data_IF_853608012296
#
_entry.id   IF_853608012296
#
_cell.length_a   1.000
_cell.length_b   1.000
_cell.length_c   1.000
_cell.angle_alpha   90.00
_cell.angle_beta   90.00
_cell.angle_gamma   90.00
#
_symmetry.space_group_name_H-M   'P 1'
#
loop_
_entity.id
_entity.type
_entity.pdbx_description
1 polymer ?
#
# COMPACT_ATOMS: atom_id res chain seq x y z
N UNK A 1 -18.91 -57.46 -0.27
CA UNK A 1 -20.09 -56.59 -0.96
C UNK A 1 -19.35 -55.42 -0.52
N UNK A 2 -18.88 -54.19 -1.28
CA UNK A 2 -17.42 -53.66 -0.99
C UNK A 2 -18.10 -51.97 -0.46
N UNK A 3 -17.24 -51.47 0.08
CA UNK A 3 -17.34 -50.00 0.61
C UNK A 3 -17.91 -48.78 -0.43
N UNK A 4 -18.63 -49.55 -2.26
CA UNK A 4 -19.15 -48.56 -2.67
C UNK A 4 -20.61 -48.09 -2.04
N UNK A 5 -21.27 -48.94 -1.14
CA UNK A 5 -22.76 -48.33 -0.98
C UNK A 5 -22.78 -46.49 -0.06
N UNK A 6 -21.80 -46.98 0.82
CA UNK A 6 -21.39 -45.88 1.99
C UNK A 6 -20.91 -44.43 1.20
N UNK A 7 -20.59 -43.74 0.10
CA UNK A 7 -20.46 -42.73 -0.95
C UNK A 7 -21.57 -42.14 -1.31
N UNK A 8 -22.53 -43.01 -1.85
CA UNK A 8 -23.88 -42.17 -2.34
C UNK A 8 -24.89 -41.70 -1.25
N UNK A 9 -24.77 -41.86 -0.16
CA UNK A 9 -25.38 -40.87 0.50
C UNK A 9 -24.78 -40.07 1.42
N UNK A 10 -23.51 -39.69 1.38
CA UNK A 10 -23.06 -38.20 1.48
C UNK A 10 -22.55 -37.54 0.33
N UNK A 11 -23.40 -37.67 -0.88
CA UNK A 11 -23.33 -36.85 -2.27
C UNK A 11 -25.03 -36.47 -2.82
N UNK A 12 -25.58 -36.85 -1.84
CA UNK A 12 -27.43 -36.43 -1.52
C UNK A 12 -27.38 -35.81 -0.72
N UNK A 13 -26.73 -35.48 0.35
CA UNK A 13 -26.97 -34.58 1.20
C UNK A 13 -26.34 -32.89 0.95
N UNK A 14 -25.12 -33.08 0.19
CA UNK A 14 -24.25 -32.05 0.19
C UNK A 14 -24.88 -31.32 -1.45
N UNK A 15 -25.79 -32.15 -2.02
CA UNK A 15 -26.47 -31.37 -3.58
C UNK A 15 -27.76 -30.93 -3.13
N UNK A 16 -28.37 -30.59 -2.23
CA UNK A 16 -29.65 -29.83 -1.81
C UNK A 16 -29.33 -28.89 -1.12
N UNK A 17 -28.23 -29.34 -1.07
CA UNK A 17 -27.40 -27.52 -0.24
C UNK A 17 -27.15 -26.35 -0.85
N UNK A 18 -27.02 -27.00 -2.36
CA UNK A 18 -26.04 -25.95 -3.61
C UNK A 18 -27.53 -25.36 -4.25
N UNK A 19 -28.48 -26.33 -4.38
CA UNK A 19 -29.89 -25.64 -5.14
C UNK A 19 -30.45 -24.28 -4.37
N UNK A 20 -30.44 -24.59 -2.78
CA UNK A 20 -31.18 -23.39 -2.64
C UNK A 20 -30.67 -22.76 -2.38
N UNK A 21 -29.02 -22.09 -2.30
CA UNK A 21 -28.18 -21.13 -2.66
C UNK A 21 -28.30 -20.07 -3.74
N UNK A 22 -28.80 -20.98 -5.16
CA UNK A 22 -28.75 -20.66 -6.34
C UNK A 22 -30.06 -19.88 -6.89
N UNK A 23 -31.47 -19.78 -6.07
CA UNK A 23 -32.67 -19.43 -6.09
C UNK A 23 -32.99 -18.34 -5.63
N UNK A 24 -32.31 -17.86 -4.52
CA UNK A 24 -32.35 -17.01 -3.23
C UNK A 24 -31.21 -16.06 -4.64
N UNK A 25 -30.20 -16.38 -5.07
CA UNK A 25 -29.43 -15.14 -5.85
C UNK A 25 -30.48 -14.89 -6.94
N UNK A 26 -30.99 -15.59 -8.04
CA UNK A 26 -31.56 -15.18 -8.86
C UNK A 26 -32.81 -14.46 -9.05
N UNK A 27 -33.41 -14.68 -7.48
CA UNK A 27 -34.62 -13.78 -7.18
C UNK A 27 -34.24 -12.37 -7.22
N UNK A 28 -33.32 -12.40 -6.51
CA UNK A 28 -32.52 -10.45 -5.94
C UNK A 28 -32.08 -10.04 -7.46
N UNK A 29 -31.67 -10.79 -8.16
CA UNK A 29 -30.66 -10.48 -9.46
C UNK A 29 -31.93 -9.70 -10.41
N UNK A 30 -33.21 -10.46 -10.39
CA UNK A 30 -33.96 -9.76 -11.35
C UNK A 30 -34.70 -8.84 -10.87
N UNK A 31 -35.23 -8.41 -9.27
CA UNK A 31 -35.76 -7.54 -8.69
C UNK A 31 -34.68 -5.83 -8.99
N UNK A 32 -33.32 -6.70 -8.86
CA UNK A 32 -32.49 -5.44 -9.15
C UNK A 32 -32.43 -5.07 -10.84
N UNK A 33 -32.79 -5.72 -11.43
CA UNK A 33 -32.96 -5.69 -12.88
C UNK A 33 -33.90 -5.04 -13.43
N UNK A 34 -35.67 -5.28 -12.69
CA UNK A 34 -36.93 -4.40 -13.05
C UNK A 34 -36.59 -2.88 -12.13
N UNK A 35 -35.38 -3.14 -11.25
CA UNK A 35 -35.65 -1.45 -11.00
C UNK A 35 -34.75 -0.37 -11.86
N UNK A 36 -33.71 -1.13 -12.61
CA UNK A 36 -32.78 -0.34 -13.74
C UNK A 36 -33.47 -0.17 -14.78
N UNK A 37 -34.37 -0.92 -14.91
CA UNK A 37 -35.24 -0.34 -16.36
C UNK A 37 -36.44 0.54 -16.08
N UNK A 38 -36.57 1.25 -15.02
CA UNK A 38 -37.80 1.89 -14.47
C UNK A 38 -36.93 3.06 -14.46
N UNK A 39 -35.86 3.58 -14.33
CA UNK A 39 -34.87 4.68 -14.19
C UNK A 39 -34.54 5.45 -16.04
N UNK A 40 -34.69 4.56 -16.91
CA UNK A 40 -33.95 4.86 -18.32
C UNK A 40 -35.45 5.79 -19.30
N UNK A 41 -36.35 5.95 -18.16
CA UNK A 41 -37.81 7.00 -19.34
C UNK A 41 -37.62 8.27 -18.37
N UNK A 42 -37.01 9.15 -18.65
CA UNK A 42 -37.08 10.60 -18.21
C UNK A 42 -36.00 11.37 -18.45
N UNK A 43 -35.70 11.74 -20.18
CA UNK A 43 -35.10 13.33 -19.86
C UNK A 43 -35.89 14.98 -19.96
N UNK A 44 -35.12 15.32 -19.09
CA UNK A 44 -35.70 17.22 -19.05
C UNK A 44 -33.98 17.90 -19.81
N UNK A 45 -34.56 18.45 -20.60
CA UNK A 45 -33.76 19.34 -20.90
C UNK A 45 -34.20 20.73 -20.56
N UNK A 46 -33.07 20.62 -19.33
CA UNK A 46 -32.73 22.40 -19.17
C UNK A 46 -31.72 22.67 -18.26
N UNK A 47 -30.89 23.31 -17.85
CA UNK A 47 -29.57 23.32 -17.13
C UNK A 47 -29.87 23.67 -15.63
N UNK A 48 -31.19 23.69 -15.16
CA UNK A 48 -31.67 24.09 -14.17
C UNK A 48 -32.07 22.77 -13.34
N UNK A 49 -32.10 21.63 -13.90
CA UNK A 49 -32.72 20.23 -13.53
C UNK A 49 -31.37 19.29 -12.80
N UNK A 50 -30.28 19.63 -13.58
CA UNK A 50 -29.11 19.17 -13.38
C UNK A 50 -28.60 19.36 -11.91
N UNK A 51 -28.72 20.57 -11.64
CA UNK A 51 -28.87 20.98 -10.05
C UNK A 51 -29.38 20.45 -9.01
N UNK A 52 -30.78 19.68 -9.65
CA UNK A 52 -31.79 19.27 -8.68
C UNK A 52 -31.47 17.94 -8.93
N UNK A 53 -30.90 17.18 -9.92
CA UNK A 53 -30.62 16.42 -9.71
C UNK A 53 -29.63 15.51 -9.13
N UNK A 54 -28.24 16.37 -9.04
CA UNK A 54 -27.27 16.49 -8.11
C UNK A 54 -27.21 16.54 -7.06
N UNK A 55 -28.13 17.45 -6.24
CA UNK A 55 -28.22 17.51 -4.93
C UNK A 55 -29.40 15.77 -4.23
N UNK A 56 -30.74 15.36 -5.40
CA UNK A 56 -31.02 14.37 -5.09
C UNK A 56 -29.86 13.10 -5.19
N UNK A 57 -29.29 12.69 -5.86
CA UNK A 57 -28.08 11.55 -6.19
C UNK A 57 -27.47 11.70 -4.61
N UNK A 58 -26.85 12.90 -4.50
CA UNK A 58 -26.32 12.95 -2.76
C UNK A 58 -27.17 12.73 -1.93
N UNK A 59 -27.90 12.98 -1.84
CA UNK A 59 -28.97 12.49 -0.53
C UNK A 59 -29.04 10.98 -1.11
N UNK A 60 -29.60 10.36 -2.04
CA UNK A 60 -30.01 8.61 -1.86
C UNK A 60 -28.56 8.55 -1.73
N UNK A 61 -27.50 8.63 -2.05
CA UNK A 61 -25.72 8.44 -1.73
C UNK A 61 -25.52 8.59 0.01
N UNK A 62 -26.24 9.57 0.52
CA UNK A 62 -26.13 9.58 1.93
C UNK A 62 -27.15 8.29 2.64
N UNK A 63 -28.25 8.29 1.96
CA UNK A 63 -29.59 7.17 2.38
C UNK A 63 -28.47 6.12 2.35
N UNK A 64 -28.37 5.71 1.71
CA UNK A 64 -27.08 4.17 0.83
C UNK A 64 -25.81 4.28 2.21
N UNK A 65 -25.41 5.30 2.52
CA UNK A 65 -23.99 5.31 3.32
C UNK A 65 -24.86 4.84 4.87
N UNK A 66 -25.94 5.55 5.19
CA UNK A 66 -26.51 5.50 6.48
C UNK A 66 -27.17 3.82 6.52
N UNK A 67 -27.27 3.37 5.56
CA UNK A 67 -28.15 1.74 5.91
C UNK A 67 -27.17 1.03 5.40
N UNK A 68 -25.90 1.13 4.92
CA UNK A 68 -24.54 0.50 5.34
C UNK A 68 -23.97 0.81 6.83
N UNK A 69 -24.15 1.32 7.30
CA UNK A 69 -23.70 1.59 8.51
C UNK A 69 -24.59 0.58 9.63
N UNK A 70 -25.99 0.79 9.44
CA UNK A 70 -26.80 0.18 9.99
C UNK A 70 -26.48 -1.34 9.82
N UNK A 71 -26.39 -1.84 8.05
CA UNK A 71 -26.27 -3.54 8.56
C UNK A 71 -25.07 -3.72 8.84
N UNK A 72 -23.97 -3.00 8.85
CA UNK A 72 -22.75 -3.28 9.61
C UNK A 72 -22.87 -2.88 11.10
N UNK A 73 -23.41 -2.24 11.81
CA UNK A 73 -23.66 -2.15 12.88
C UNK A 73 -24.59 -3.58 13.32
N UNK A 74 -25.30 -4.16 12.60
CA UNK A 74 -26.61 -5.48 13.01
C UNK A 74 -25.54 -6.37 12.93
N UNK A 75 -24.61 -6.92 11.76
CA UNK A 75 -23.67 -7.88 11.67
C UNK A 75 -22.83 -7.82 13.36
N UNK A 76 -22.50 -6.66 13.51
CA UNK A 76 -21.76 -6.47 15.07
C UNK A 76 -22.56 -7.16 16.44
N UNK A 77 -23.93 -6.60 16.33
CA UNK A 77 -24.81 -7.22 17.59
C UNK A 77 -25.07 -8.65 16.78
N UNK A 78 -25.34 -9.26 15.96
CA UNK A 78 -25.06 -10.67 15.66
C UNK A 78 -24.19 -11.72 16.09
N UNK A 79 -22.56 -10.95 15.90
CA UNK A 79 -21.43 -11.30 15.87
C UNK A 79 -20.75 -11.11 17.26
N UNK A 80 -21.61 -10.14 18.39
CA UNK A 80 -21.64 -10.35 19.36
C UNK A 80 -22.29 -11.16 20.68
N UNK A 81 -23.63 -11.38 20.02
CA UNK A 81 -24.57 -12.53 20.31
C UNK A 81 -24.33 -14.01 19.88
N UNK A 82 -23.73 -14.48 18.99
CA UNK A 82 -22.39 -15.53 19.18
C UNK A 82 -20.84 -16.01 19.76
N UNK A 83 -21.16 -14.68 20.63
CA UNK A 83 -19.63 -14.70 21.40
C UNK A 83 -19.90 -14.18 22.94
N UNK A 84 -21.53 -14.71 23.38
CA UNK A 84 -21.56 -14.61 25.38
C UNK A 84 -20.91 -15.66 25.70
N UNK A 85 -20.11 -16.23 26.34
CA UNK A 85 -19.77 -16.82 27.48
C UNK A 85 -21.01 -17.14 28.12
N UNK A 86 -21.84 -18.48 28.42
CA UNK A 86 -22.73 -19.05 29.17
C UNK A 86 -22.23 -19.15 30.64
N UNK A 87 -22.22 -18.08 31.52
CA UNK A 87 -21.31 -18.12 32.84
C UNK A 87 -23.00 -18.10 33.32
N UNK A 88 -23.16 -19.27 34.09
CA UNK A 88 -24.33 -19.92 34.69
C UNK A 88 -23.63 -19.76 36.22
N UNK A 89 -24.05 -18.15 36.77
CA UNK A 89 -23.69 -18.06 38.61
C UNK A 89 -24.45 -19.06 39.56
N UNK A 90 -23.65 -19.48 40.07
CA UNK A 90 -24.04 -19.43 41.44
C UNK A 90 -22.67 -19.42 42.43
N UNK A 91 -22.77 -18.03 43.25
CA UNK A 91 -21.72 -18.37 45.20
C UNK A 91 -22.70 -18.01 45.71
N UNK A 92 -22.10 -18.44 47.09
CA UNK A 92 -21.67 -17.49 48.01
C UNK A 92 -20.53 -17.43 49.17
N UNK A 93 -20.08 -16.43 49.26
CA UNK A 93 -20.20 -16.24 51.01
C UNK A 93 -18.75 -14.97 51.10
N UNK A 94 -19.57 -13.77 51.22
CA UNK A 94 -18.95 -13.46 52.84
C UNK A 94 -17.31 -12.81 52.57
N UNK A 95 -16.72 -11.58 52.41
CA UNK A 95 -16.76 -10.48 53.89
C UNK A 95 -15.98 -9.83 54.75
N UNK A 96 -15.62 -8.83 55.04
CA UNK A 96 -15.05 -7.80 56.29
C UNK A 96 -13.47 -7.53 55.45
N UNK A 97 -13.00 -6.81 56.07
CA UNK A 97 -13.22 -5.26 56.40
C UNK A 97 -11.69 -4.26 56.83
N UNK A 98 -12.19 -3.23 56.47
CA UNK A 98 -11.23 -2.13 56.16
C UNK A 98 -10.65 -1.59 57.16
N UNK A 99 -9.66 -1.20 57.11
CA UNK A 99 -8.67 0.18 57.80
C UNK A 99 -7.59 0.04 59.19
N UNK A 100 -6.92 0.84 59.34
CA UNK A 100 -5.73 1.70 58.71
C UNK A 100 -4.68 2.13 59.45
N UNK A 101 -3.46 3.31 59.30
CA UNK A 101 -2.42 3.75 59.47
C UNK A 101 -0.91 3.42 59.62
N UNK A 102 -0.01 3.87 58.90
CA UNK A 102 1.55 4.91 58.99
C UNK A 102 1.75 5.14 60.14
N UNK A 103 3.31 5.73 60.40
CA UNK A 103 4.60 5.57 59.36
C UNK A 103 5.50 5.56 60.28
N UNK A 104 7.13 5.54 59.80
CA UNK A 104 8.41 5.91 60.09
C UNK A 104 9.54 5.87 59.37
N UNK A 105 10.02 6.90 59.44
CA UNK A 105 11.79 7.11 58.70
C UNK A 105 12.60 7.08 59.33
N UNK A 106 14.19 7.36 59.54
CA UNK A 106 15.42 7.01 58.61
C UNK A 106 16.69 6.47 59.01
N UNK A 107 17.66 6.02 58.02
CA UNK A 107 18.95 6.76 58.43
C UNK A 107 20.04 5.84 57.68
N UNK A 108 21.27 5.88 57.19
CA UNK A 108 22.16 7.08 56.98
C UNK A 108 23.54 6.49 56.61
N UNK A 109 24.29 6.95 55.51
CA UNK A 109 25.89 7.22 55.90
C UNK A 109 26.50 5.69 55.49
N UNK A 110 27.63 5.20 55.05
CA UNK A 110 28.86 6.00 54.89
C UNK A 110 29.39 4.98 53.94
N UNK A 111 31.16 5.73 53.11
CA UNK A 111 32.35 5.50 52.64
C UNK A 111 32.67 4.75 51.91
N UNK A 112 33.42 4.85 50.57
CA UNK A 112 34.98 5.69 50.22
C UNK A 112 35.54 4.71 50.30
N UNK A 113 36.49 5.13 48.76
CA UNK A 113 37.49 4.59 48.72
C UNK A 113 38.28 3.95 47.32
N UNK A 114 38.31 4.97 46.35
CA UNK A 114 39.68 5.17 46.00
C UNK A 114 40.57 4.01 45.86
N UNK A 115 41.44 3.97 44.92
CA UNK A 115 42.36 4.23 44.12
C UNK A 115 42.55 4.31 42.79
N UNK A 116 43.68 5.25 42.17
CA UNK A 116 44.16 5.02 40.31
C UNK A 116 45.18 4.42 40.32
N UNK A 117 45.60 4.22 38.68
CA UNK A 117 46.90 4.51 38.13
C UNK A 117 47.08 3.35 37.18
N UNK A 118 46.79 2.91 36.18
CA UNK A 118 47.90 2.16 35.11
C UNK A 118 49.62 2.60 35.05
N UNK A 119 50.29 2.40 33.87
CA UNK A 119 50.08 1.74 32.60
C UNK A 119 51.45 1.22 31.97
N UNK A 120 51.50 0.93 30.67
CA UNK A 120 52.67 0.88 29.57
C UNK A 120 53.10 -0.80 28.82
N UNK A 121 52.68 -0.85 27.78
CA UNK A 121 53.98 -1.03 26.54
C UNK A 121 54.87 -1.81 26.73
N UNK A 122 55.29 -2.98 25.52
CA UNK A 122 55.89 -3.49 24.48
C UNK A 122 55.69 -4.18 23.88
N UNK A 123 55.95 -4.48 22.25
CA UNK A 123 55.97 -5.05 21.56
C UNK A 123 56.83 -6.03 20.73
N UNK A 124 56.95 -6.61 19.75
CA UNK A 124 57.56 -7.49 18.71
C UNK A 124 57.20 -8.47 17.93
N UNK A 125 57.01 -7.84 16.63
CA UNK A 125 57.36 -8.78 15.13
C UNK A 125 57.17 -10.53 15.25
N UNK A 126 55.94 -10.39 13.89
CA UNK A 126 56.71 -10.87 12.50
C UNK A 126 56.51 -13.03 12.89
N UNK A 127 55.71 -13.48 11.93
CA UNK A 127 56.34 -14.62 10.80
C UNK A 127 55.29 -14.81 9.62
N UNK A 128 55.50 -14.55 8.84
CA UNK A 128 55.35 -14.69 7.03
C UNK A 128 53.68 -16.16 7.38
N UNK A 129 53.17 -15.67 5.98
CA UNK A 129 52.16 -16.44 5.07
C UNK A 129 52.67 -17.27 3.77
N UNK A 130 52.46 -18.42 3.95
CA UNK A 130 52.31 -19.07 2.54
C UNK A 130 51.12 -20.38 3.00
N UNK A 131 49.59 -20.00 2.13
CA UNK A 131 48.85 -20.95 1.90
C UNK A 131 48.98 -21.27 0.50
N UNK A 132 49.11 -22.31 0.04
CA UNK A 132 48.61 -23.52 -0.94
C UNK A 132 47.13 -23.69 -0.88
N UNK A 133 46.56 -23.91 -2.30
CA UNK A 133 44.87 -23.99 -2.61
C UNK A 133 44.35 -25.69 -2.51
N UNK A 134 43.50 -25.71 -1.40
CA UNK A 134 43.13 -26.95 -1.27
C UNK A 134 41.67 -26.81 -1.35
N UNK A 135 40.64 -27.44 -2.99
CA UNK A 135 39.93 -28.30 -3.42
C UNK A 135 38.53 -27.92 -2.36
N UNK A 136 37.93 -27.38 -3.62
CA UNK A 136 36.38 -27.51 -2.84
C UNK A 136 35.40 -29.08 -2.80
N UNK A 137 34.82 -28.99 -1.69
CA UNK A 137 34.26 -30.21 -1.39
C UNK A 137 32.93 -29.82 -1.59
N UNK A 138 31.32 -30.70 -1.56
CA UNK A 138 30.17 -30.81 -2.00
C UNK A 138 29.09 -29.97 -0.92
N UNK A 139 28.18 -29.33 -1.30
CA UNK A 139 27.05 -29.11 -1.04
C UNK A 139 27.05 -29.11 0.32
N UNK A 140 27.44 -28.07 0.94
CA UNK A 140 26.64 -27.84 2.10
C UNK A 140 25.37 -27.34 2.56
N UNK A 141 24.40 -28.11 3.17
CA UNK A 141 23.42 -27.36 2.99
C UNK A 141 23.14 -26.15 4.43
N UNK A 142 23.94 -24.99 3.71
CA UNK A 142 24.05 -24.05 4.49
C UNK A 142 23.10 -24.05 5.87
N UNK A 143 23.48 -24.08 7.04
CA UNK A 143 22.95 -23.20 8.34
C UNK A 143 22.62 -22.11 7.53
N UNK A 144 21.41 -20.75 7.88
CA UNK A 144 21.06 -19.46 7.69
C UNK A 144 22.34 -19.01 8.70
N UNK A 145 23.07 -18.12 7.46
CA UNK A 145 24.26 -17.18 8.39
C UNK A 145 23.37 -16.07 9.65
N UNK A 146 24.39 -16.13 10.27
CA UNK A 146 23.69 -15.48 12.18
C UNK A 146 22.90 -14.37 11.32
N UNK A 147 23.11 -13.21 10.16
CA UNK A 147 22.51 -12.07 10.22
C UNK A 147 21.15 -12.61 9.24
N UNK A 148 20.89 -13.77 8.74
CA UNK A 148 19.79 -14.26 8.27
C UNK A 148 18.43 -14.96 9.50
N UNK A 149 19.21 -15.08 10.01
CA UNK A 149 18.81 -16.10 11.83
C UNK A 149 18.12 -14.47 12.55
N UNK A 150 18.96 -13.53 12.47
CA UNK A 150 18.15 -12.80 13.42
C UNK A 150 17.32 -11.48 12.33
N UNK A 151 17.26 -11.64 11.50
CA UNK A 151 16.71 -10.99 10.68
C UNK A 151 14.96 -11.89 10.54
N UNK A 152 15.32 -13.06 10.63
CA UNK A 152 13.60 -14.06 10.62
C UNK A 152 13.12 -13.78 11.82
N UNK A 153 14.27 -14.10 13.10
CA UNK A 153 13.64 -13.58 14.68
C UNK A 153 12.94 -12.31 14.58
N UNK A 154 13.66 -10.87 13.88
CA UNK A 154 12.71 -9.89 14.30
C UNK A 154 11.33 -9.54 13.18
N UNK A 155 11.96 -10.48 12.03
CA UNK A 155 10.23 -10.37 11.01
C UNK A 155 9.32 -11.17 12.04
N UNK A 156 9.38 -12.05 12.89
CA UNK A 156 8.35 -12.73 13.80
C UNK A 156 8.04 -12.04 14.77
N UNK A 157 9.25 -11.40 15.28
CA UNK A 157 8.64 -10.20 16.51
C UNK A 157 7.71 -8.92 15.99
N UNK A 158 7.87 -8.85 14.47
CA UNK A 158 7.45 -7.90 13.81
C UNK A 158 5.93 -8.19 13.37
N UNK A 159 5.81 -9.53 13.46
CA UNK A 159 4.52 -10.27 12.55
C UNK A 159 3.73 -10.53 14.50
N UNK A 160 4.11 -11.03 15.64
CA UNK A 160 3.46 -11.39 16.21
C UNK A 160 3.01 -9.86 17.00
N UNK A 161 3.46 -8.79 16.85
CA UNK A 161 3.54 -7.66 17.32
C UNK A 161 1.94 -6.99 16.82
N UNK A 162 1.74 -7.81 15.94
CA UNK A 162 0.70 -7.14 14.74
C UNK A 162 -0.65 -7.31 15.43
N UNK A 163 -1.41 -5.98 15.28
CA UNK A 163 -2.66 -5.15 15.58
C UNK A 163 -3.53 -4.91 14.11
N UNK A 164 -5.38 -5.41 14.44
CA UNK A 164 -6.14 -4.59 13.26
C UNK A 164 -6.70 -3.73 13.57
N UNK A 165 -6.38 -3.90 15.12
CA UNK A 165 -7.05 -1.92 15.48
C UNK A 165 -6.12 -1.53 15.99
N UNK A 166 -6.02 0.12 15.64
CA UNK A 166 -5.15 1.22 15.27
C UNK A 166 -4.77 1.24 16.93
N UNK A 167 -3.02 1.06 16.68
CA UNK A 167 -2.72 1.06 18.48
C UNK A 167 -2.52 2.28 19.11
N UNK A 168 -3.36 2.90 20.08
CA UNK A 168 -3.13 4.09 21.14
C UNK A 168 -1.23 3.90 20.72
N UNK A 169 -0.91 5.22 20.66
CA UNK A 169 0.41 5.44 21.07
C UNK A 169 0.61 5.37 22.12
N UNK A 170 1.84 4.49 22.52
CA UNK A 170 2.45 4.38 23.76
C UNK A 170 3.07 5.79 24.52
N UNK A 171 2.01 6.18 25.56
CA UNK A 171 1.82 7.57 25.60
C UNK A 171 1.12 8.07 24.75
N UNK A 172 0.14 9.16 25.58
CA UNK A 172 -0.87 9.91 24.41
C UNK A 172 -0.97 10.94 23.91
N UNK A 173 0.19 10.97 23.53
CA UNK A 173 0.82 12.18 22.44
C UNK A 173 0.40 11.55 21.25
N UNK A 174 -0.55 12.92 20.46
CA UNK A 174 -0.33 12.89 19.12
C UNK A 174 1.27 13.55 18.43
N UNK A 175 1.53 12.27 17.18
CA UNK A 175 3.04 12.28 16.99
C UNK A 175 3.15 14.17 16.80
N UNK A 176 4.44 14.51 17.39
CA UNK A 176 5.31 16.27 17.22
C UNK A 176 5.26 16.13 16.02
N UNK A 177 5.43 17.38 15.89
CA UNK A 177 6.59 18.00 14.66
C UNK A 177 8.22 17.45 14.77
N UNK A 178 8.31 17.47 16.24
CA UNK A 178 9.81 17.40 16.81
C UNK A 178 10.26 15.74 16.48
N UNK A 179 9.10 14.56 16.26
CA UNK A 179 9.33 13.58 16.00
C UNK A 179 9.80 13.18 14.41
N UNK A 180 10.27 14.25 13.49
CA UNK A 180 10.10 14.23 12.15
C UNK A 180 11.58 14.72 11.73
N UNK A 181 12.33 13.68 11.64
CA UNK A 181 13.83 14.68 10.80
C UNK A 181 13.41 15.34 10.34
N UNK A 182 14.12 16.38 9.93
CA UNK A 182 14.59 17.31 9.28
C UNK A 182 14.25 17.29 7.55
N UNK A 183 13.15 17.54 6.90
CA UNK A 183 12.68 16.73 5.69
C UNK A 183 13.12 17.91 4.22
N UNK A 184 14.38 19.04 5.32
CA UNK A 184 15.14 19.47 4.02
C UNK A 184 16.29 18.61 3.13
N UNK A 185 16.24 17.79 1.92
CA UNK A 185 17.05 17.15 1.21
C UNK A 185 16.50 16.13 0.80
N UNK A 186 15.22 15.57 1.38
CA UNK A 186 14.72 14.25 0.69
C UNK A 186 14.17 14.17 -0.46
N UNK A 187 14.57 13.32 -1.50
CA UNK A 187 13.59 12.74 -2.46
C UNK A 187 12.33 12.54 -2.69
N UNK A 188 11.51 13.53 -3.35
CA UNK A 188 10.26 12.75 -3.33
C UNK A 188 9.99 11.31 -3.91
N UNK A 189 10.35 11.16 -4.53
CA UNK A 189 10.44 9.66 -5.01
C UNK A 189 11.56 8.95 -5.33
N UNK A 190 11.53 7.64 -5.03
CA UNK A 190 12.48 6.79 -5.14
C UNK A 190 12.32 6.20 -5.88
N UNK A 191 11.36 5.75 -6.47
CA UNK A 191 10.71 4.54 -7.80
C UNK A 191 12.46 4.35 -8.96
N UNK A 192 12.80 3.96 -9.28
CA UNK A 192 13.83 3.43 -9.80
C UNK A 192 13.23 3.85 -11.59
N UNK A 193 13.57 4.37 -12.26
CA UNK A 193 13.00 4.59 -13.00
C UNK A 193 13.95 4.32 -14.62
N UNK A 194 14.95 3.25 -14.36
CA UNK A 194 16.15 2.64 -15.20
C UNK A 194 16.75 3.31 -15.86
N UNK A 195 17.51 3.01 -16.83
CA UNK A 195 18.07 3.68 -18.13
C UNK A 195 16.87 4.47 -19.24
N UNK A 196 17.64 4.61 -20.26
CA UNK A 196 16.73 5.15 -21.39
C UNK A 196 16.85 3.80 -22.04
N UNK A 197 17.27 2.82 -22.36
CA UNK A 197 17.16 1.12 -22.98
C UNK A 197 16.68 0.30 -22.22
N UNK A 198 16.36 0.58 -20.85
CA UNK A 198 15.60 -0.12 -20.14
C UNK A 198 14.20 0.17 -19.83
N UNK A 199 13.86 1.44 -19.97
CA UNK A 199 12.54 2.15 -19.71
C UNK A 199 12.03 1.58 -21.86
N UNK A 200 12.77 1.59 -22.44
CA UNK A 200 12.08 1.23 -23.79
C UNK A 200 12.12 -0.35 -24.24
N UNK A 201 12.91 -1.11 -23.76
CA UNK A 201 12.80 -2.50 -23.62
C UNK A 201 11.70 -3.09 -22.24
N UNK A 202 10.88 -1.91 -21.24
CA UNK A 202 10.16 -2.27 -20.59
C UNK A 202 8.83 -1.76 -21.23
N UNK A 203 8.74 -0.71 -22.75
CA UNK A 203 7.73 -0.34 -23.13
C UNK A 203 7.06 -1.60 -24.27
N UNK A 204 8.68 -1.88 -25.29
CA UNK A 204 7.93 -2.89 -26.33
C UNK A 204 7.60 -3.99 -25.43
N UNK A 205 8.05 -4.76 -24.20
CA UNK A 205 7.21 -5.73 -23.33
C UNK A 205 5.67 -4.93 -23.61
N UNK A 206 5.46 -4.03 -22.99
CA UNK A 206 4.00 -3.62 -22.35
C UNK A 206 3.21 -3.79 -23.84
N UNK A 207 3.94 -3.24 -25.43
CA UNK A 207 3.05 -3.24 -26.02
C UNK A 207 2.72 -3.93 -26.86
N UNK A 208 3.86 -5.28 -26.78
CA UNK A 208 3.58 -6.77 -26.82
C UNK A 208 2.55 -7.63 -26.34
N UNK A 209 2.49 -7.52 -24.84
CA UNK A 209 1.20 -7.80 -24.29
C UNK A 209 0.13 -7.18 -24.11
N UNK A 210 -0.24 -5.60 -25.07
CA UNK A 210 -1.68 -4.98 -24.85
C UNK A 210 -2.02 -6.19 -26.47
N UNK A 211 -0.98 -6.22 -27.49
CA UNK A 211 -1.29 -6.60 -28.90
C UNK A 211 -1.83 -7.90 -28.50
N UNK A 212 -0.92 -8.68 -27.44
CA UNK A 212 -1.50 -10.15 -27.36
C UNK A 212 -3.18 -10.44 -27.36
N UNK A 213 -3.41 -9.18 -25.57
CA UNK A 213 -4.28 -9.06 -25.21
C UNK A 213 -5.91 -9.05 -26.17
N UNK A 214 -5.07 -8.25 -27.19
CA UNK A 214 -6.41 -7.54 -28.25
C UNK A 214 -6.57 -8.83 -29.32
N UNK A 215 -5.38 -9.86 -29.43
CA UNK A 215 -5.65 -10.68 -30.55
C UNK A 215 -6.64 -11.94 -29.43
N UNK A 216 -6.44 -12.44 -28.61
CA UNK A 216 -7.17 -12.96 -27.80
C UNK A 216 -8.71 -12.47 -27.75
N UNK A 217 -8.95 -11.29 -27.35
CA UNK A 217 -10.19 -10.82 -27.84
C UNK A 217 -10.92 -10.63 -28.82
N UNK A 218 -10.36 -10.75 -30.04
CA UNK A 218 -10.86 -10.68 -31.29
C UNK A 218 -11.30 -12.22 -31.58
N UNK A 219 -10.08 -13.26 -31.03
CA UNK A 219 -10.26 -14.61 -31.35
C UNK A 219 -11.57 -15.00 -30.71
N UNK A 220 -11.89 -14.75 -29.11
CA UNK A 220 -13.02 -15.10 -28.36
C UNK A 220 -14.65 -14.17 -29.41
N UNK A 221 -13.87 -13.28 -30.20
CA UNK A 221 -15.55 -12.69 -30.52
C UNK A 221 -15.56 -13.21 -31.88
N UNK A 222 -14.70 -13.65 -32.75
CA UNK A 222 -14.87 -14.70 -33.78
C UNK A 222 -15.67 -15.96 -33.35
N UNK A 223 -15.78 -16.46 -32.29
CA UNK A 223 -16.25 -17.90 -32.41
C UNK A 223 -18.09 -17.45 -31.90
N UNK A 224 -18.18 -16.32 -32.12
CA UNK A 224 -19.29 -15.42 -31.84
C UNK A 224 -20.04 -14.82 -33.00
N UNK A 225 -20.48 -15.11 -34.18
CA UNK A 225 -21.08 -14.59 -35.23
C UNK A 225 -21.02 -12.87 -35.76
N UNK A 226 -20.31 -12.91 -36.97
CA UNK A 226 -20.31 -11.80 -37.50
C UNK A 226 -20.98 -10.53 -37.19
N UNK A 227 -20.14 -9.59 -37.75
CA UNK A 227 -20.32 -8.05 -38.33
C UNK A 227 -19.65 -7.01 -38.62
N UNK A 228 -19.15 -6.72 -39.17
CA UNK A 228 -17.95 -6.06 -39.52
C UNK A 228 -17.92 -4.27 -39.54
N UNK A 229 -17.00 -3.50 -39.17
CA UNK A 229 -16.71 -2.25 -38.99
C UNK A 229 -15.60 -2.02 -38.63
N UNK A 230 -14.80 -1.58 -39.99
CA UNK A 230 -12.88 -0.98 -39.90
C UNK A 230 -13.21 0.74 -39.49
N UNK A 231 -13.05 0.71 -38.40
CA UNK A 231 -12.78 2.03 -38.02
C UNK A 231 -11.34 2.21 -36.95
N UNK A 232 -10.11 2.71 -37.20
CA UNK A 232 -9.16 2.23 -35.84
C UNK A 232 -9.52 3.25 -34.75
N UNK A 233 -8.89 2.22 -33.55
CA UNK A 233 -8.22 2.71 -32.99
C UNK A 233 -8.43 4.02 -31.83
N UNK A 234 -9.65 4.16 -31.28
CA UNK A 234 -10.14 5.08 -29.90
C UNK A 234 -11.40 4.36 -29.09
N UNK A 235 -11.96 3.79 -29.68
CA UNK A 235 -13.12 3.32 -28.73
C UNK A 235 -12.89 1.79 -27.92
N UNK A 236 -11.78 1.73 -27.15
CA UNK A 236 -12.05 0.52 -26.43
C UNK A 236 -11.17 1.30 -24.82
N UNK A 237 -11.51 2.46 -23.99
CA UNK A 237 -11.65 2.78 -23.22
C UNK A 237 -12.40 3.26 -22.41
N UNK A 238 -13.86 2.92 -22.55
CA UNK A 238 -15.10 2.95 -21.96
C UNK A 238 -15.54 1.54 -21.30
N UNK A 239 -15.32 1.43 -19.99
CA UNK A 239 -16.24 0.29 -19.45
C UNK A 239 -15.23 -0.77 -18.56
N UNK A 240 -14.41 0.01 -17.58
CA UNK A 240 -15.11 -0.55 -15.93
C UNK A 240 -14.08 -0.22 -15.55
N UNK A 241 -14.59 0.51 -14.00
CA UNK A 241 -13.63 1.13 -13.02
C UNK A 241 -13.18 -0.22 -12.32
N UNK A 242 -11.68 -0.24 -12.68
CA UNK A 242 -11.20 -1.49 -11.88
C UNK A 242 -11.63 -1.17 -9.93
N UNK A 243 -11.39 -2.16 -9.58
CA UNK A 243 -11.70 -2.09 -7.69
C UNK A 243 -10.75 -2.64 -7.69
N UNK A 244 -9.45 -1.76 -7.17
CA UNK A 244 -7.95 -2.35 -6.47
C UNK A 244 -8.28 -2.29 -5.13
N UNK A 245 -8.32 -4.10 -4.25
CA UNK A 245 -8.19 -3.83 -3.34
C UNK A 245 -6.83 -3.32 -2.46
N UNK A 246 -7.11 -2.52 -0.82
CA UNK A 246 -6.06 -1.55 -0.58
C UNK A 246 -5.64 -2.69 0.68
N UNK A 247 -4.51 -2.68 1.05
CA UNK A 247 -4.17 -3.13 2.05
C UNK A 247 -2.81 -2.15 2.94
N UNK A 248 -3.27 -1.91 4.36
CA UNK A 248 -2.37 -0.76 4.36
C UNK A 248 -1.42 -1.43 5.31
N UNK A 249 -0.16 -1.56 5.23
CA UNK A 249 0.68 -2.05 6.63
C UNK A 249 1.79 -0.79 7.41
N UNK A 250 1.44 -0.91 8.24
CA UNK A 250 1.48 0.24 9.48
C UNK A 250 3.19 -0.27 9.81
N UNK A 251 4.01 0.14 9.89
CA UNK A 251 5.52 -0.45 10.40
C UNK A 251 5.67 0.91 11.32
N UNK A 252 5.88 0.71 13.13
CA UNK A 252 6.01 1.38 13.82
C UNK A 252 7.18 0.76 14.52
N UNK A 253 8.06 1.97 14.77
CA UNK A 253 9.52 1.19 15.63
C UNK A 253 9.12 1.97 17.25
N UNK A 254 9.47 0.96 18.38
CA UNK A 254 9.84 1.07 19.64
C UNK A 254 11.09 1.71 19.70
N UNK A 255 11.32 3.25 19.73
CA UNK A 255 12.82 3.48 19.98
C UNK A 255 13.27 3.24 21.06
N UNK A 256 14.02 2.70 21.93
CA UNK A 256 14.54 3.36 23.33
C UNK A 256 15.04 4.63 23.46
N UNK A 257 14.56 5.37 24.00
CA UNK A 257 14.45 6.65 24.26
C UNK A 257 16.11 6.64 25.60
N UNK A 258 15.69 6.08 26.60
CA UNK A 258 16.53 5.63 27.81
C UNK A 258 16.40 4.22 27.86
N UNK A 259 17.57 3.23 27.49
CA UNK A 259 17.95 1.98 27.66
C UNK A 259 17.70 1.68 29.27
N UNK A 260 18.45 2.37 30.55
CA UNK A 260 18.02 2.20 31.72
C UNK A 260 16.46 1.98 32.49
N UNK A 261 15.80 3.21 31.90
CA UNK A 261 14.57 3.59 32.91
C UNK A 261 13.21 2.97 31.92
N UNK A 262 13.24 1.96 30.85
CA UNK A 262 12.09 1.50 29.69
C UNK A 262 11.12 2.22 29.28
N UNK A 263 11.54 3.64 29.00
CA UNK A 263 11.43 4.49 28.56
C UNK A 263 11.15 4.57 27.02
N UNK A 264 10.15 4.53 26.47
CA UNK A 264 10.05 4.14 25.06
C UNK A 264 9.69 5.14 24.44
N UNK A 265 10.06 5.68 22.69
CA UNK A 265 9.07 6.80 21.84
C UNK A 265 8.84 6.00 20.48
N UNK A 266 7.25 6.09 20.58
CA UNK A 266 6.55 5.26 19.18
C UNK A 266 6.62 6.21 18.36
N UNK A 267 7.64 5.64 17.24
CA UNK A 267 7.44 6.35 15.60
C UNK A 267 7.03 5.45 15.04
N UNK A 268 6.38 6.24 13.35
CA UNK A 268 6.06 5.64 12.75
C UNK A 268 4.36 5.61 12.30
N UNK A 269 3.59 6.01 13.52
CA UNK A 269 2.09 6.06 13.74
C UNK A 269 1.44 6.61 12.60
N UNK A 270 0.57 5.86 12.21
CA UNK A 270 -0.46 6.59 10.87
C UNK A 270 -1.84 5.93 11.66
N UNK A 271 -3.17 7.36 11.70
CA UNK A 271 -4.21 6.66 12.39
C UNK A 271 -5.33 6.41 11.28
N UNK A 272 -6.25 5.38 11.74
CA UNK A 272 -7.56 4.93 11.17
C UNK A 272 -7.90 6.39 10.02
N UNK A 273 -7.85 7.35 11.06
CA UNK A 273 -8.61 9.09 10.04
C UNK A 273 -7.63 9.44 9.12
N UNK A 274 -6.64 9.09 9.36
CA UNK A 274 -5.34 9.81 8.22
C UNK A 274 -5.72 8.33 7.30
N UNK A 275 -5.72 7.74 7.30
CA UNK A 275 -6.00 6.32 6.60
C UNK A 275 -7.27 6.54 5.11
N UNK A 276 -7.98 6.90 6.05
CA UNK A 276 -9.34 7.36 5.48
C UNK A 276 -9.46 8.83 4.53
N UNK A 277 -8.68 9.38 4.86
CA UNK A 277 -8.61 10.46 4.57
C UNK A 277 -8.16 10.12 2.71
N UNK A 278 -6.61 9.36 3.46
CA UNK A 278 -5.65 9.05 1.89
C UNK A 278 -6.71 8.75 1.03
N UNK A 279 -7.31 7.42 1.75
CA UNK A 279 -8.28 6.60 0.41
C UNK A 279 -9.01 7.10 -0.34
N UNK A 280 -9.75 8.38 0.48
CA UNK A 280 -10.51 9.43 -0.02
C UNK A 280 -9.99 10.45 -1.14
N UNK A 281 -8.46 10.66 -0.86
CA UNK A 281 -7.72 11.41 -1.79
C UNK A 281 -7.37 10.35 -3.06
N UNK A 282 -7.19 9.04 -2.80
CA UNK A 282 -6.48 7.94 -4.05
C UNK A 282 -8.32 7.99 -4.59
N UNK A 283 -9.17 7.75 -4.32
CA UNK A 283 -10.63 7.69 -5.44
C UNK A 283 -10.85 8.94 -5.93
N UNK A 284 -10.58 10.14 -5.42
CA UNK A 284 -10.85 11.63 -6.14
C UNK A 284 -9.72 11.53 -6.98
N UNK A 285 -8.78 11.05 -6.85
CA UNK A 285 -7.34 11.85 -8.23
C UNK A 285 -7.64 10.35 -9.15
N UNK A 286 -8.09 9.16 -9.08
CA UNK A 286 -8.90 8.06 -9.84
C UNK A 286 -9.72 7.95 -10.55
N UNK A 287 -10.61 8.20 -9.69
CA UNK A 287 -12.24 7.68 -9.50
C UNK A 287 -12.82 7.77 -11.08
N UNK A 288 -11.82 7.87 -12.29
CA UNK A 288 -12.93 8.11 -13.02
C UNK A 288 -12.51 6.34 -14.35
N UNK A 289 -11.04 6.17 -13.78
CA UNK A 289 -10.65 4.48 -13.98
C UNK A 289 -10.38 3.87 -13.06
N UNK A 290 -10.69 3.83 -11.53
CA UNK A 290 -10.15 3.00 -10.67
C UNK A 290 -10.76 3.45 -9.04
N UNK A 291 -11.10 2.56 -9.15
CA UNK A 291 -11.92 2.96 -7.01
C UNK A 291 -10.80 1.76 -6.74
N UNK A 292 -10.54 2.77 -5.37
CA UNK A 292 -9.55 1.92 -4.22
C UNK A 292 -10.70 1.74 -2.84
N UNK A 293 -10.70 0.34 -2.85
CA UNK A 293 -11.54 -0.32 -1.81
C UNK A 293 -10.70 -1.19 -0.71
N UNK A 294 -10.39 -0.28 0.52
CA UNK A 294 -9.76 -0.56 2.21
C UNK A 294 -10.42 -1.38 2.44
N UNK A 295 -9.35 -2.51 2.37
CA UNK A 295 -9.78 -4.53 2.41
C UNK A 295 -8.94 -4.54 3.80
N UNK A 296 -7.77 -4.12 4.62
CA UNK A 296 -7.47 -4.19 5.91
C UNK A 296 -6.74 -3.19 6.29
N UNK A 297 -6.46 -2.79 7.34
CA UNK A 297 -5.33 -2.14 7.93
C UNK A 297 -4.50 -2.95 9.22
N UNK A 298 -3.04 -3.07 8.97
CA UNK A 298 -2.46 -3.99 10.12
C UNK A 298 -1.34 -3.04 10.94
N UNK A 299 -1.55 -2.74 11.91
CA UNK A 299 -0.38 -1.95 12.49
C UNK A 299 0.66 -2.72 13.35
N UNK A 300 1.88 -2.65 12.79
CA UNK A 300 3.30 -3.87 13.49
C UNK A 300 4.09 -2.78 14.04
N UNK A 301 4.04 -3.96 15.43
CA UNK A 301 5.09 -2.70 16.11
C UNK A 301 6.88 -3.83 16.20
N UNK A 302 7.78 -3.46 15.94
CA UNK A 302 9.10 -3.91 16.13
C UNK A 302 9.95 -2.87 16.94
N UNK A 303 11.00 -3.43 17.58
CA UNK A 303 11.80 -3.24 18.51
C UNK A 303 13.24 -2.63 18.08
N UNK A 304 13.19 -3.09 16.60
CA UNK A 304 14.63 -3.43 15.63
C UNK A 304 14.54 -2.10 14.62
N UNK A 305 15.14 -1.12 14.70
CA UNK A 305 15.30 -0.11 14.05
C UNK A 305 15.37 -0.20 12.51
N UNK A 306 16.57 -1.02 12.06
CA UNK A 306 16.85 -1.46 10.55
C UNK A 306 15.28 -1.70 9.79
N UNK A 307 14.49 -2.52 10.39
CA UNK A 307 13.09 -2.93 9.77
C UNK A 307 12.33 -1.72 9.27
N UNK A 308 12.94 -0.51 10.23
CA UNK A 308 11.51 0.26 10.13
C UNK A 308 12.55 1.62 9.05
N UNK A 309 13.94 1.87 8.84
CA UNK A 309 14.37 2.24 7.88
C UNK A 309 15.17 1.43 6.82
N UNK A 310 14.14 0.30 6.56
CA UNK A 310 14.67 -0.76 5.11
C UNK A 310 14.35 0.15 4.24
N UNK A 311 15.77 0.03 3.36
CA UNK A 311 15.97 0.63 2.10
C UNK A 311 15.45 0.24 0.76
N UNK A 312 14.83 0.97 -0.48
CA UNK A 312 14.77 0.39 -1.70
C UNK A 312 15.90 -0.64 -2.20
N UNK A 313 14.91 -1.72 -2.14
CA UNK A 313 16.01 -2.55 -3.19
C UNK A 313 16.55 -3.76 -2.06
N UNK A 314 16.70 -3.43 -1.00
CA UNK A 314 16.83 -4.11 0.56
C UNK A 314 16.91 -5.63 0.56
N UNK A 315 17.70 -6.47 1.00
CA UNK A 315 16.98 -7.91 1.33
C UNK A 315 15.69 -7.72 2.82
N UNK A 316 16.61 -6.61 3.50
CA UNK A 316 15.42 -6.53 4.34
C UNK A 316 14.24 -5.95 4.00
N UNK A 317 13.98 -4.69 2.57
CA UNK A 317 12.74 -4.67 2.23
C UNK A 317 12.13 -6.04 2.20
N UNK A 318 12.84 -6.54 1.30
CA UNK A 318 12.40 -7.74 0.53
C UNK A 318 11.51 -8.47 1.40
N UNK A 319 12.05 -8.91 2.68
CA UNK A 319 11.73 -10.10 3.63
C UNK A 319 10.58 -9.24 4.60
N UNK A 320 10.83 -8.18 4.65
CA UNK A 320 9.09 -7.54 5.48
C UNK A 320 8.08 -7.58 4.95
N UNK A 321 8.29 -7.04 2.98
CA UNK A 321 7.40 -6.86 2.13
C UNK A 321 6.62 -8.57 2.00
N UNK A 322 7.30 -9.60 1.69
CA UNK A 322 7.11 -10.95 1.99
C UNK A 322 6.61 -11.65 3.15
N UNK A 323 6.73 -11.38 3.88
CA UNK A 323 6.60 -12.16 5.15
C UNK A 323 5.08 -11.69 5.50
N UNK A 324 4.88 -10.15 5.60
CA UNK A 324 3.69 -9.49 5.70
C UNK A 324 2.56 -10.02 4.74
N UNK A 325 2.79 -9.93 3.42
CA UNK A 325 2.19 -10.43 2.79
C UNK A 325 1.53 -11.79 2.37
N UNK A 326 2.84 -12.31 2.88
CA UNK A 326 2.20 -14.45 3.31
C UNK A 326 1.39 -14.43 4.35
N UNK A 327 1.70 -13.42 5.28
CA UNK A 327 0.69 -13.48 6.64
C UNK A 327 -0.82 -13.17 6.29
N UNK A 328 -0.79 -11.97 5.35
CA UNK A 328 -2.14 -11.15 4.77
C UNK A 328 -2.69 -12.11 4.04
N UNK A 329 -2.25 -13.15 3.10
CA UNK A 329 -2.86 -13.75 1.89
C UNK A 329 -2.96 -12.02 0.67
N UNK A 330 -2.35 -11.54 0.55
CA UNK A 330 -2.52 -10.56 -0.11
C UNK A 330 -1.69 -10.82 -1.31
N UNK A 331 -0.63 -11.46 -1.74
CA UNK A 331 0.16 -11.51 -2.61
C UNK A 331 -0.36 -11.27 -4.22
N UNK A 332 -1.54 -11.19 -5.00
CA UNK A 332 -2.10 -11.58 -6.33
C UNK A 332 -1.74 -9.82 -6.65
N UNK A 333 -1.23 -10.00 -7.86
CA UNK A 333 -1.33 -8.40 -8.74
C UNK A 333 -1.94 -7.38 -8.70
N UNK A 334 -3.32 -7.93 -8.66
CA UNK A 334 -4.57 -6.96 -8.63
C UNK A 334 -4.95 -6.36 -7.08
N UNK A 335 -3.68 -6.67 -6.07
CA UNK A 335 -4.09 -6.18 -5.02
C UNK A 335 -2.81 -5.18 -4.28
N UNK A 336 -3.08 -3.80 -3.90
CA UNK A 336 -2.37 -2.61 -3.74
C UNK A 336 -2.13 -2.88 -2.39
N UNK A 337 -0.66 -3.40 -2.17
CA UNK A 337 -0.09 -3.22 -0.59
C UNK A 337 0.79 -2.22 -0.22
N UNK A 338 0.14 -1.30 0.60
CA UNK A 338 0.53 0.36 1.42
C UNK A 338 1.23 -0.31 2.24
N UNK A 339 2.73 0.28 2.28
CA UNK A 339 3.28 0.08 3.61
C UNK A 339 3.93 1.29 3.87
N UNK A 340 4.06 1.44 5.30
CA UNK A 340 4.86 2.81 6.11
C UNK A 340 5.12 2.35 7.08
N UNK A 341 6.71 3.07 6.75
CA UNK A 341 7.96 3.18 7.89
C UNK A 341 8.86 4.75 7.37
N UNK A 342 9.61 4.96 7.89
CA UNK A 342 10.63 5.59 7.44
C UNK A 342 11.47 5.07 6.70
N UNK A 343 11.56 5.29 5.42
CA UNK A 343 12.72 4.86 4.46
C UNK A 343 13.65 4.87 4.48
N UNK A 344 14.52 4.57 4.40
CA UNK A 344 16.03 4.87 4.40
C UNK A 344 16.38 5.38 2.72
N UNK A 345 17.44 5.85 2.61
CA UNK A 345 17.77 6.68 1.10
C UNK A 345 17.29 7.92 1.41
N UNK A 346 16.83 8.66 1.91
CA UNK A 346 16.58 10.28 2.06
C UNK A 346 15.16 10.43 1.19
N UNK A 347 14.22 9.36 1.04
CA UNK A 347 13.01 9.96 -0.19
C UNK A 347 11.50 9.23 0.84
N UNK A 348 10.56 10.51 0.14
CA UNK A 348 9.38 9.95 0.90
C UNK A 348 8.60 8.85 0.43
N UNK A 349 9.11 7.93 -0.30
CA UNK A 349 8.18 6.82 -0.96
C UNK A 349 8.79 6.26 -2.02
N UNK A 350 8.76 5.18 -2.24
CA UNK A 350 8.57 4.31 -4.25
C UNK A 350 7.61 3.29 -3.77
N UNK A 351 7.24 2.87 -5.43
CA UNK A 351 7.06 1.89 -6.02
C UNK A 351 7.44 0.96 -6.72
N UNK A 352 6.73 -0.65 -6.88
CA UNK A 352 7.51 -1.03 -7.92
C UNK A 352 6.41 -0.98 -9.34
N UNK A 353 6.96 -0.68 -10.28
CA UNK A 353 6.81 -0.87 -11.67
C UNK A 353 5.62 -2.02 -11.87
N UNK A 354 4.47 -2.01 -13.11
CA UNK A 354 4.05 -3.21 -13.46
C UNK A 354 4.75 -4.09 -13.66
N UNK A 355 5.46 -4.44 -14.67
CA UNK A 355 6.44 -5.07 -15.39
C UNK A 355 7.26 -6.22 -14.25
N UNK A 356 7.55 -5.22 -13.35
CA UNK A 356 8.54 -6.06 -12.11
C UNK A 356 8.17 -6.99 -11.38
N UNK A 357 6.47 -7.01 -11.55
CA UNK A 357 5.67 -8.21 -10.62
C UNK A 357 5.61 -9.49 -11.07
N UNK A 358 5.97 -9.65 -12.73
CA UNK A 358 6.58 -10.80 -13.55
C UNK A 358 7.45 -11.31 -13.05
N UNK A 359 8.79 -11.19 -12.48
CA UNK A 359 9.99 -11.34 -11.96
C UNK A 359 10.17 -11.31 -10.61
N UNK A 360 9.72 -10.53 -10.06
CA UNK A 360 9.73 -9.68 -8.65
C UNK A 360 8.77 -9.78 -7.62
N UNK A 361 7.29 -10.65 -7.50
CA UNK A 361 6.41 -10.65 -7.16
C UNK A 361 6.60 -10.14 -5.79
N UNK A 362 7.58 -11.00 -5.35
CA UNK A 362 8.03 -10.41 -3.67
C UNK A 362 8.03 -8.86 -2.96
N UNK A 363 8.55 -8.16 -4.22
CA UNK A 363 8.61 -7.01 -3.76
C UNK A 363 7.22 -5.66 -4.02
N UNK A 364 6.35 -6.66 -4.79
CA UNK A 364 5.42 -5.53 -5.01
C UNK A 364 4.87 -4.74 -4.10
N UNK A 365 4.42 -3.43 -4.72
CA UNK A 365 3.33 -2.31 -3.90
C UNK A 365 4.26 -1.18 -3.50
N UNK A 366 3.58 -0.01 -2.75
CA UNK A 366 4.10 1.18 -2.46
C UNK A 366 4.86 1.01 -1.05
N UNK A 367 6.02 1.68 -0.68
CA UNK A 367 6.75 2.02 0.37
C UNK A 367 6.35 3.49 0.59
N UNK A 368 5.92 3.98 1.47
CA UNK A 368 5.81 5.27 1.75
C UNK A 368 6.20 5.95 2.96
N UNK A 369 6.63 6.97 3.55
CA UNK A 369 6.44 7.78 4.16
C UNK A 369 5.84 7.91 5.27
N UNK A 370 5.34 7.51 6.67
CA UNK A 370 4.10 7.61 7.52
C UNK A 370 4.27 9.03 7.86
N UNK A 371 4.97 10.24 7.51
CA UNK A 371 4.74 11.51 7.61
C UNK A 371 4.03 12.66 6.75
N UNK A 372 4.13 11.49 5.41
CA UNK A 372 3.09 11.94 4.31
C UNK A 372 1.82 11.75 3.88
N UNK A 373 1.70 10.60 4.43
CA UNK A 373 -0.29 9.91 4.89
C UNK A 373 -0.60 11.28 4.74
N UNK A 374 -1.61 11.84 4.14
CA UNK A 374 -2.69 12.26 4.72
C UNK A 374 -2.86 13.16 5.85
N UNK A 375 -2.40 14.69 6.27
CA UNK A 375 -2.56 14.91 7.55
C UNK A 375 -1.44 14.36 8.68
N UNK A 376 -0.24 14.48 8.07
CA UNK A 376 0.71 13.90 8.63
C UNK A 376 1.40 15.72 8.78
N UNK A 377 2.84 15.76 9.24
CA UNK A 377 3.47 16.79 9.72
C UNK A 377 4.33 17.00 9.06
N UNK A 378 4.69 16.57 7.91
CA UNK A 378 5.79 16.85 6.53
C UNK A 378 4.94 18.69 5.84
N UNK A 379 5.96 19.39 6.10
CA UNK A 379 5.28 20.83 5.33
C UNK A 379 4.84 21.08 3.65
N UNK A 380 5.67 19.83 3.50
CA UNK A 380 5.30 20.35 1.90
C UNK A 380 4.70 19.04 1.11
N UNK A 381 4.64 18.33 2.07
CA UNK A 381 4.17 16.64 1.31
C UNK A 381 2.78 16.52 2.20
N UNK A 382 2.57 16.55 2.96
CA UNK A 382 1.67 15.87 4.37
C UNK A 382 0.31 15.89 3.77
N UNK A 383 -0.38 16.59 2.26
CA UNK A 383 -1.36 16.35 1.81
C UNK A 383 -2.19 15.18 1.48
N UNK A 384 -1.00 14.48 0.75
CA UNK A 384 -0.94 12.73 0.26
C UNK A 384 -0.66 12.69 -0.97
N UNK A 385 -0.41 13.69 -1.82
CA UNK A 385 0.10 13.46 -3.21
C UNK A 385 0.81 12.88 -3.50
N UNK A 386 2.44 12.36 -2.47
CA UNK A 386 3.08 11.40 -2.36
C UNK A 386 2.69 10.44 -2.78
N UNK A 387 1.47 9.35 -1.61
CA UNK A 387 0.97 8.50 -2.17
C UNK A 387 0.34 8.40 -3.52
N UNK A 388 -0.66 9.19 -4.06
CA UNK A 388 -0.81 9.53 -5.18
C UNK A 388 0.31 9.28 -6.29
N UNK A 389 1.23 9.98 -6.20
CA UNK A 389 2.50 9.96 -6.95
C UNK A 389 2.76 8.29 -7.18
N UNK A 390 3.28 8.10 -6.09
CA UNK A 390 3.53 6.58 -6.09
C UNK A 390 2.67 5.64 -6.57
N UNK A 391 1.39 5.84 -6.47
CA UNK A 391 0.64 5.01 -7.00
C UNK A 391 0.32 5.35 -8.43
N UNK A 392 0.44 6.09 -9.02
CA UNK A 392 0.99 6.44 -10.12
C UNK A 392 1.55 6.05 -10.96
N UNK A 393 3.22 5.56 -10.53
CA UNK A 393 4.32 4.70 -10.46
C UNK A 393 3.96 2.76 -10.35
N UNK A 394 3.03 2.38 -9.49
CA UNK A 394 2.49 1.30 -9.32
C UNK A 394 1.89 0.93 -10.64
N UNK A 395 0.79 2.10 -11.31
CA UNK A 395 -0.40 1.72 -12.44
C UNK A 395 0.59 2.08 -13.70
N UNK A 396 2.02 2.30 -13.54
CA UNK A 396 3.09 2.13 -14.92
C UNK A 396 3.47 3.56 -15.48
N UNK A 397 3.44 4.61 -14.78
CA UNK A 397 3.36 6.16 -15.24
C UNK A 397 5.24 6.48 -14.66
N UNK A 398 5.58 7.09 -15.68
CA UNK A 398 6.59 7.36 -15.47
C UNK A 398 6.86 8.70 -14.78
N UNK A 399 7.93 9.74 -14.11
CA UNK A 399 7.57 10.89 -14.09
C UNK A 399 7.86 11.69 -15.46
N UNK A 400 7.34 13.02 -15.94
CA UNK A 400 6.67 13.59 -16.48
C UNK A 400 8.24 14.06 -17.24
N UNK A 401 9.26 14.64 -16.08
CA UNK A 401 10.53 14.67 -16.57
C UNK A 401 11.38 13.71 -17.41
N UNK A 402 11.00 12.44 -17.68
CA UNK A 402 11.43 11.37 -17.47
C UNK A 402 12.43 11.84 -18.76
N UNK A 403 13.46 11.39 -19.44
CA UNK A 403 14.29 11.72 -20.73
C UNK A 403 14.00 12.95 -21.17
N UNK A 404 14.03 14.15 -20.72
CA UNK A 404 14.35 15.75 -20.67
C UNK A 404 13.70 16.12 -21.63
N UNK A 405 14.65 17.11 -22.36
CA UNK A 405 14.28 17.73 -23.58
C UNK A 405 14.11 17.49 -24.93
N UNK A 406 15.02 15.71 -24.69
CA UNK A 406 15.38 15.02 -26.13
C UNK A 406 14.81 13.93 -27.05
N UNK A 407 13.78 13.67 -26.14
CA UNK A 407 12.68 12.25 -26.53
C UNK A 407 11.30 12.63 -26.56
N UNK A 408 10.59 13.32 -26.47
CA UNK A 408 8.75 13.15 -27.07
C UNK A 408 8.39 13.10 -28.34
N UNK A 409 8.39 11.79 -28.81
CA UNK A 409 7.39 11.70 -29.97
C UNK A 409 7.59 9.95 -29.86
N UNK A 410 6.65 9.69 -29.57
CA UNK A 410 5.62 8.12 -30.02
C UNK A 410 6.56 7.21 -29.53
N UNK A 411 8.19 7.06 -28.93
CA UNK A 411 8.87 6.06 -28.04
C UNK A 411 9.86 6.63 -26.97
N UNK A 412 9.90 7.52 -26.28
CA UNK A 412 10.35 8.20 -25.28
C UNK A 412 9.99 9.28 -24.50
N UNK A 413 11.10 9.21 -23.60
CA UNK A 413 10.42 10.46 -22.47
C UNK A 413 9.76 9.59 -21.44
N UNK A 414 8.31 9.69 -21.01
CA UNK A 414 7.45 9.24 -20.01
C UNK A 414 6.61 8.40 -20.53
N UNK A 415 6.68 8.10 -22.14
CA UNK A 415 5.83 7.50 -23.04
C UNK A 415 4.28 7.61 -22.70
N UNK A 416 3.97 9.36 -22.80
CA UNK A 416 2.58 9.49 -22.64
C UNK A 416 2.66 10.68 -23.55
N UNK A 417 1.79 10.44 -24.97
CA UNK A 417 1.60 11.50 -25.99
C UNK A 417 1.14 12.92 -25.48
N UNK A 418 0.68 13.59 -24.35
CA UNK A 418 -0.06 14.27 -24.14
C UNK A 418 0.55 15.12 -23.08
N UNK A 419 2.11 14.70 -22.66
CA UNK A 419 2.75 15.32 -22.04
C UNK A 419 3.89 15.58 -22.56
N UNK A 420 4.33 17.27 -22.51
CA UNK A 420 5.12 18.23 -22.67
C UNK A 420 6.16 17.42 -21.84
N UNK A 421 7.52 17.79 -22.85
CA UNK A 421 8.93 17.55 -22.54
C UNK A 421 9.87 18.67 -21.42
N UNK A 422 9.84 17.59 -20.35
CA UNK A 422 10.33 18.58 -19.12
C UNK A 422 11.82 18.18 -18.94
N UNK A 423 12.66 19.22 -18.75
CA UNK A 423 14.28 19.04 -18.33
C UNK A 423 14.46 18.20 -17.39
N UNK A 424 14.03 18.97 -16.20
CA UNK A 424 13.99 18.42 -14.67
C UNK A 424 12.91 18.65 -14.23
N UNK A 425 12.70 17.71 -12.76
CA UNK A 425 11.75 17.54 -11.44
C UNK A 425 11.13 19.31 -11.76
N UNK A 426 10.20 19.30 -11.24
CA UNK A 426 9.61 20.89 -11.07
C UNK A 426 9.06 21.22 -8.97
N UNK A 427 9.54 22.04 -8.56
CA UNK A 427 9.69 22.29 -7.20
C UNK A 427 9.06 23.54 -6.90
N UNK A 428 7.88 23.75 -5.64
CA UNK A 428 7.04 24.73 -5.56
C UNK A 428 6.09 24.82 -6.75
N UNK A 429 4.94 25.63 -6.22
CA UNK A 429 4.27 26.67 -7.29
C UNK A 429 4.49 27.09 -8.33
N UNK A 430 5.72 27.47 -9.07
CA UNK A 430 6.00 28.40 -10.15
C UNK A 430 5.93 27.90 -11.41
N UNK A 431 5.18 28.42 -12.39
CA UNK A 431 5.15 28.18 -13.84
C UNK A 431 6.32 28.15 -14.75
N UNK A 432 6.69 26.54 -14.86
CA UNK A 432 8.09 26.85 -15.25
C UNK A 432 8.01 26.29 -17.25
N UNK A 433 8.29 26.74 -18.34
CA UNK A 433 8.99 26.11 -19.18
C UNK A 433 10.48 25.73 -19.76
N UNK A 434 10.76 24.39 -19.43
CA UNK A 434 12.02 24.40 -19.52
C UNK A 434 12.90 23.47 -20.75
N UNK A 435 11.72 23.28 -21.50
CA UNK A 435 12.20 23.12 -22.85
C UNK A 435 11.53 23.97 -24.19
N UNK A 436 11.42 25.29 -23.93
CA UNK A 436 11.23 26.34 -24.91
C UNK A 436 11.25 26.16 -26.55
N UNK A 437 11.91 25.05 -27.14
CA UNK A 437 12.00 24.82 -28.05
C UNK A 437 11.22 23.66 -28.59
N UNK A 438 10.74 23.28 -27.88
CA UNK A 438 9.22 21.60 -27.75
C UNK A 438 8.14 22.44 -27.10
N UNK A 439 6.78 21.64 -28.31
CA UNK A 439 5.64 22.25 -27.98
C UNK A 439 5.03 21.96 -25.98
N UNK A 440 4.42 23.18 -25.65
CA UNK A 440 3.78 22.66 -24.69
C UNK A 440 4.88 23.55 -23.27
N UNK A 441 4.31 23.25 -22.24
CA UNK A 441 4.87 24.05 -20.93
C UNK A 441 5.16 22.67 -20.37
N UNK A 442 6.08 22.84 -19.01
CA UNK A 442 6.55 22.18 -17.39
C UNK A 442 4.79 21.79 -17.45
N UNK A 443 4.06 20.96 -16.98
CA UNK A 443 2.88 20.49 -16.14
C UNK A 443 3.16 20.03 -14.47
N UNK A 444 3.69 21.62 -14.19
CA UNK A 444 4.23 21.49 -12.91
C UNK A 444 3.42 21.25 -11.45
N UNK A 445 1.38 21.22 -12.28
CA UNK A 445 0.87 20.05 -11.65
C UNK A 445 0.05 18.97 -11.48
N UNK A 446 0.90 18.58 -12.53
CA UNK A 446 1.14 16.83 -12.26
C UNK A 446 1.21 16.38 -11.44
N UNK A 447 0.81 15.05 -11.08
CA UNK A 447 1.19 14.16 -9.75
C UNK A 447 2.27 13.71 -10.13
N UNK A 448 2.51 13.42 -11.06
CA UNK A 448 4.03 12.34 -11.97
C UNK A 448 5.48 13.54 -11.68
N UNK A 449 4.72 15.09 -11.74
CA UNK A 449 6.16 15.89 -11.10
C UNK A 449 6.60 15.64 -9.97
N UNK A 450 7.66 16.79 -8.89
CA UNK A 450 8.19 16.65 -7.93
C UNK A 450 7.28 17.84 -6.91
N UNK A 451 6.25 19.07 -7.66
CA UNK A 451 6.05 19.96 -6.98
C UNK A 451 5.19 20.47 -5.80
N UNK A 452 5.62 20.87 -4.75
CA UNK A 452 4.91 20.60 -3.58
C UNK A 452 3.09 19.87 -3.42
N UNK A 453 2.90 19.41 -2.44
CA UNK A 453 1.60 19.10 -2.49
C UNK A 453 0.36 19.84 -3.17
N UNK A 454 0.63 21.30 -2.02
CA UNK A 454 -0.14 22.53 -2.39
C UNK A 454 -0.43 22.41 -4.15
N UNK A 455 0.28 22.19 -4.76
CA UNK A 455 0.06 23.19 -6.27
C UNK A 455 -0.36 21.40 -7.30
N UNK A 456 0.18 20.36 -7.27
CA UNK A 456 -0.46 19.41 -7.63
C UNK A 456 -1.86 18.74 -7.73
N UNK A 457 -2.01 18.33 -9.02
CA UNK A 457 -3.89 18.21 -8.26
C UNK A 457 -4.68 17.12 -10.04
N UNK A 458 -3.83 17.08 -11.12
CA UNK A 458 -4.40 16.09 -12.09
C UNK A 458 -3.00 15.23 -12.70
N UNK A 459 -3.88 14.22 -13.17
CA UNK A 459 -3.47 13.27 -14.55
C UNK A 459 -3.92 13.57 -15.86
N UNK A 460 -3.09 13.80 -17.08
CA UNK A 460 -3.41 14.01 -18.13
C UNK A 460 -4.56 12.74 -18.83
N UNK A 461 -5.29 12.90 -19.66
CA UNK A 461 -5.88 11.95 -20.57
C UNK A 461 -5.10 10.60 -20.86
N UNK A 462 -3.97 10.67 -21.31
CA UNK A 462 -3.04 10.06 -21.78
C UNK A 462 -2.78 9.26 -20.45
N UNK A 463 -2.12 9.69 -19.91
CA UNK A 463 -1.85 8.83 -17.97
C UNK A 463 -2.80 8.33 -18.35
N UNK A 464 -4.09 8.78 -17.71
CA UNK A 464 -5.19 7.50 -17.23
C UNK A 464 -5.35 6.92 -18.08
N UNK A 465 -5.40 6.90 -18.84
CA UNK A 465 -5.33 5.85 -20.63
C UNK A 465 -4.22 4.63 -20.36
N UNK A 466 -2.78 4.94 -20.28
CA UNK A 466 -1.79 3.93 -20.25
C UNK A 466 -1.77 3.42 -18.48
N UNK A 467 -2.70 3.81 -17.24
CA UNK A 467 -2.71 3.35 -16.29
C UNK A 467 -3.78 2.07 -17.17
N UNK A 468 -4.67 2.19 -17.47
CA UNK A 468 -5.83 1.62 -17.75
C UNK A 468 -5.11 0.31 -18.67
N UNK A 469 -4.12 0.58 -19.15
CA UNK A 469 -3.68 -0.54 -20.33
C UNK A 469 -2.88 -1.23 -19.59
N UNK A 470 -1.91 -0.42 -18.44
CA UNK A 470 -0.66 -1.07 -17.77
C UNK A 470 -1.76 -2.28 -16.66
N UNK A 471 -2.72 -1.90 -16.08
CA UNK A 471 -3.52 -2.60 -15.47
C UNK A 471 -4.02 -3.87 -15.95
N UNK A 472 -4.49 -3.66 -17.51
CA UNK A 472 -5.05 -5.06 -18.20
C UNK A 472 -3.90 -6.15 -18.38
N UNK A 473 -2.32 -5.22 -18.78
CA UNK A 473 -1.78 -5.53 -19.45
C UNK A 473 -1.14 -6.72 -18.13
N UNK A 474 -0.89 -6.15 -17.06
CA UNK A 474 0.26 -6.64 -15.88
C UNK A 474 -0.61 -6.82 -14.42
N UNK A 475 -1.76 -6.57 -14.24
CA UNK A 475 -2.43 -6.65 -12.87
C UNK A 475 -3.85 -7.03 -12.69
N UNK A 476 -4.44 -7.25 -14.21
CA UNK A 476 -6.00 -7.53 -13.59
C UNK A 476 -5.62 -9.08 -13.79
N UNK A 477 -5.34 -9.94 -13.38
CA UNK A 477 -4.94 -11.20 -13.06
C UNK A 477 -5.29 -12.10 -11.55
#
# INVERSE_FOLDING_TARGET
>A
MSACTRLAVLVAVLGLARLGCCQAAAANAEQQHQQQQQVQQEEPDDAASRGAAAASAEQHWQQRQQQQQQQQQQRTMQRRKLLQPTTDLDSPDQADAATPLDPANPGSSSNAGSTLAGPVSTADADVVQTNTPEQADPLDLATPNSDDADLNDAINELLDSSSTIDPKPYGNRAPDASDLPSHQGRKRCGTPAGSSEQRAAAEQRFQARLQALQVQSSEAAEGGGAGGGDDGVEAAATGTVADIKVFFHILQYKQPVNRTQGVFRLLGYVSQNRIDRQMRLLNAAYGQQFSFSLRGVQWYTTSRGYLFTAGQSSATERQVKTSICARAGNGAASVLNLYTWQPGQDVLGWATMPDWFVDTPDRDGVVILHSVITGGGDPAYAQGDTLVHEVGHWLGLYHVFQGGCSKNAANGGDFVADTPAVASPNFKCVRVDSCPNLPGTDLVKNYMDYTDDRCVNSFTPGQKRRMVQQWRAYRAR
#
